data_IF_038123737751
#
_entry.id   IF_038123737751
#
_cell.length_a   1.000
_cell.length_b   1.000
_cell.length_c   1.000
_cell.angle_alpha   90.00
_cell.angle_beta   90.00
_cell.angle_gamma   90.00
#
_symmetry.space_group_name_H-M   'P 1'
#
loop_
_entity.id
_entity.type
_entity.pdbx_description
1 polymer ?
#
# COMPACT_ATOMS: atom_id res chain seq x y z
N UNK A 1 -12.40 64.77 -10.74
CA UNK A 1 -13.55 64.50 -9.91
C UNK A 1 -13.72 62.63 -9.92
N UNK A 2 -13.86 62.33 -11.35
CA UNK A 2 -14.04 60.69 -12.00
C UNK A 2 -13.02 60.07 -11.50
N UNK A 3 -12.14 60.66 -11.37
CA UNK A 3 -10.76 59.07 -11.41
C UNK A 3 -10.90 58.92 -9.70
N UNK A 4 -11.16 59.58 -8.84
CA UNK A 4 -11.44 58.97 -7.23
C UNK A 4 -12.77 57.62 -7.37
N UNK A 5 -13.59 58.32 -7.90
CA UNK A 5 -14.61 57.27 -7.87
C UNK A 5 -14.38 55.93 -8.56
N UNK A 6 -13.61 55.64 -9.44
CA UNK A 6 -13.08 54.55 -10.47
C UNK A 6 -11.98 53.59 -9.31
N UNK A 7 -11.90 54.24 -8.60
CA UNK A 7 -10.50 53.77 -7.35
C UNK A 7 -11.28 53.01 -6.29
N UNK A 8 -12.23 53.61 -5.80
CA UNK A 8 -13.21 53.08 -4.92
C UNK A 8 -13.76 51.76 -5.36
N UNK A 9 -14.80 52.17 -6.35
CA UNK A 9 -15.23 51.07 -7.26
C UNK A 9 -14.33 49.78 -7.48
N UNK A 10 -12.66 49.61 -7.72
CA UNK A 10 -12.15 48.75 -8.34
C UNK A 10 -11.63 48.17 -6.86
N UNK A 11 -11.56 49.09 -5.64
CA UNK A 11 -10.73 48.35 -4.54
C UNK A 11 -12.47 47.37 -4.02
N UNK A 12 -13.72 47.84 -4.35
CA UNK A 12 -14.76 46.89 -3.83
C UNK A 12 -14.88 45.67 -4.31
N UNK A 13 -14.83 45.97 -5.58
CA UNK A 13 -14.77 44.60 -6.47
C UNK A 13 -13.64 43.48 -5.81
N UNK A 14 -12.23 44.13 -6.22
CA UNK A 14 -11.34 43.14 -5.60
C UNK A 14 -11.58 42.47 -4.48
N UNK A 15 -12.23 43.58 -3.51
CA UNK A 15 -12.13 42.91 -1.74
C UNK A 15 -13.50 41.90 -1.59
N UNK A 16 -14.33 42.26 -2.77
CA UNK A 16 -15.31 41.07 -3.07
C UNK A 16 -15.16 39.91 -3.41
N UNK A 17 -14.19 39.69 -4.56
CA UNK A 17 -13.31 38.48 -5.25
C UNK A 17 -12.76 37.57 -4.26
N UNK A 18 -12.03 38.51 -3.31
CA UNK A 18 -10.92 37.68 -2.37
C UNK A 18 -11.67 37.05 -1.55
N UNK A 19 -12.71 37.51 -1.20
CA UNK A 19 -13.77 37.40 0.24
C UNK A 19 -14.23 35.95 -0.03
N UNK A 20 -14.97 35.69 -1.26
CA UNK A 20 -15.54 34.65 -2.46
C UNK A 20 -15.10 33.43 -2.41
N UNK A 21 -13.15 33.65 -2.68
CA UNK A 21 -12.09 32.66 -2.96
C UNK A 21 -11.82 32.46 -1.38
N UNK A 22 -12.00 32.96 -0.59
CA UNK A 22 -11.38 32.51 0.41
C UNK A 22 -12.42 31.52 1.58
N UNK A 23 -13.99 31.87 1.16
CA UNK A 23 -15.36 30.71 1.37
C UNK A 23 -15.23 29.73 1.15
N UNK A 24 -14.79 29.62 -0.11
CA UNK A 24 -14.90 28.46 -1.08
C UNK A 24 -13.85 27.50 -0.30
N UNK A 25 -12.73 28.08 0.08
CA UNK A 25 -11.62 27.07 0.63
C UNK A 25 -12.00 26.81 1.71
N UNK A 26 -12.69 27.08 2.68
CA UNK A 26 -13.40 26.73 3.83
C UNK A 26 -14.46 25.61 3.58
N UNK A 27 -14.87 25.11 3.07
CA UNK A 27 -15.86 24.20 2.42
C UNK A 27 -15.61 23.02 1.65
N UNK A 28 -14.53 22.62 1.54
CA UNK A 28 -14.24 21.39 1.42
C UNK A 28 -13.93 21.01 2.66
N UNK A 29 -15.22 19.89 2.47
CA UNK A 29 -15.36 18.73 3.37
C UNK A 29 -15.15 17.27 2.87
N UNK A 30 -13.66 17.01 2.97
CA UNK A 30 -13.82 15.68 2.36
C UNK A 30 -13.99 14.55 2.98
N UNK A 31 -15.12 13.91 2.48
CA UNK A 31 -15.87 12.79 3.49
C UNK A 31 -15.31 11.66 3.33
N UNK A 32 -15.11 11.21 4.95
CA UNK A 32 -14.08 10.22 5.58
C UNK A 32 -14.95 8.84 4.81
N UNK A 33 -14.03 8.23 3.85
CA UNK A 33 -14.32 7.00 3.30
C UNK A 33 -14.53 5.72 4.18
N UNK A 34 -15.39 5.33 5.10
CA UNK A 34 -15.62 4.28 6.09
C UNK A 34 -16.06 3.37 5.23
N UNK A 35 -14.72 1.91 5.02
CA UNK A 35 -14.88 0.97 4.52
C UNK A 35 -14.34 -0.27 4.95
N UNK A 36 -14.14 -0.16 6.32
CA UNK A 36 -13.43 -1.09 7.10
C UNK A 36 -14.76 -2.00 7.25
N UNK A 37 -14.74 -3.24 6.61
CA UNK A 37 -15.44 -4.20 6.68
C UNK A 37 -14.89 -5.48 7.90
N UNK A 38 -15.81 -5.86 8.78
CA UNK A 38 -15.06 -6.34 10.06
C UNK A 38 -14.87 -7.97 9.69
N UNK A 39 -14.14 -8.48 9.85
CA UNK A 39 -14.00 -10.25 9.42
C UNK A 39 -13.88 -10.88 10.61
N UNK A 40 -14.96 -11.22 11.20
CA UNK A 40 -14.88 -12.91 11.87
C UNK A 40 -14.19 -13.90 11.60
N UNK A 41 -13.09 -14.37 12.45
CA UNK A 41 -12.35 -15.52 12.32
C UNK A 41 -13.11 -16.79 13.49
N UNK A 42 -13.46 -17.58 13.00
CA UNK A 42 -14.48 -18.79 14.20
C UNK A 42 -13.54 -20.39 13.99
N UNK A 43 -12.36 -20.35 14.89
CA UNK A 43 -11.42 -21.18 15.05
C UNK A 43 -12.43 -22.97 15.00
N UNK A 44 -13.22 -22.52 15.34
CA UNK A 44 -13.83 -23.89 15.94
C UNK A 44 -14.33 -24.86 14.54
N UNK A 45 -14.50 -23.84 13.24
CA UNK A 45 -15.14 -24.40 11.79
C UNK A 45 -13.72 -25.02 10.81
N UNK A 46 -13.80 -26.24 10.61
CA UNK A 46 -12.37 -26.19 10.17
C UNK A 46 -12.55 -27.32 9.19
N UNK A 47 -11.63 -26.79 7.91
CA UNK A 47 -12.21 -27.28 6.88
C UNK A 47 -10.75 -28.00 5.96
N UNK A 48 -10.48 -28.08 5.06
CA UNK A 48 -9.17 -29.07 4.64
C UNK A 48 -8.04 -28.76 5.02
N UNK A 49 -7.45 -30.25 5.59
CA UNK A 49 -5.97 -29.39 6.53
C UNK A 49 -4.43 -29.31 4.97
N UNK A 50 -4.52 -27.56 5.63
CA UNK A 50 -3.37 -27.47 4.62
C UNK A 50 -2.10 -28.07 5.03
N UNK A 51 -1.08 -29.03 3.76
CA UNK A 51 -0.48 -29.60 4.02
C UNK A 51 1.22 -29.00 3.64
N UNK A 52 0.63 -27.75 3.35
CA UNK A 52 2.13 -26.94 3.10
C UNK A 52 2.41 -26.02 1.84
N UNK A 53 3.40 -25.06 2.09
CA UNK A 53 3.76 -23.94 0.70
C UNK A 53 4.84 -24.17 0.37
N UNK A 54 5.26 -24.23 -1.08
CA UNK A 54 6.35 -25.08 -1.73
C UNK A 54 6.85 -24.15 -2.60
N UNK A 55 8.18 -24.67 -3.36
CA UNK A 55 8.32 -23.93 -4.79
C UNK A 55 8.54 -25.31 -5.54
N UNK A 56 8.34 -25.23 -6.61
CA UNK A 56 9.16 -26.65 -7.88
C UNK A 56 10.19 -26.26 -7.99
N UNK A 57 11.08 -27.27 -7.83
CA UNK A 57 12.75 -26.98 -8.34
C UNK A 57 13.25 -27.29 -9.64
N UNK A 58 12.09 -27.37 -10.56
CA UNK A 58 12.03 -27.41 -12.25
C UNK A 58 13.23 -26.38 -12.75
N UNK A 59 14.28 -26.38 -13.24
CA UNK A 59 14.77 -26.08 -14.10
C UNK A 59 16.05 -25.02 -13.31
N UNK A 60 15.81 -23.89 -12.43
CA UNK A 60 15.98 -23.18 -11.69
C UNK A 60 17.31 -23.87 -10.90
N UNK A 61 16.28 -25.22 -10.22
CA UNK A 61 17.67 -25.75 -9.24
C UNK A 61 18.60 -26.49 -9.62
N UNK A 62 18.78 -26.97 -11.02
CA UNK A 62 19.79 -27.14 -12.00
C UNK A 62 20.35 -26.30 -12.44
N UNK A 63 20.83 -25.17 -12.18
CA UNK A 63 21.28 -24.37 -12.65
C UNK A 63 21.67 -23.92 -10.91
N UNK A 64 21.08 -23.77 -10.14
CA UNK A 64 22.04 -23.75 -8.90
C UNK A 64 22.55 -24.79 -8.03
N UNK A 65 22.06 -26.06 -8.85
CA UNK A 65 23.04 -27.20 -8.54
C UNK A 65 24.47 -26.79 -9.05
N UNK A 66 24.98 -26.01 -9.75
CA UNK A 66 26.33 -25.87 -10.69
C UNK A 66 27.24 -24.52 -9.67
N UNK A 67 26.34 -23.90 -8.29
CA UNK A 67 26.37 -22.93 -7.59
C UNK A 67 27.92 -23.23 -6.76
N UNK A 68 28.32 -22.70 -5.83
CA UNK A 68 29.17 -23.08 -4.46
C UNK A 68 28.64 -23.28 -3.71
N UNK A 69 29.47 -24.04 -2.66
CA UNK A 69 28.31 -24.94 -1.30
C UNK A 69 27.65 -23.66 -0.43
N UNK A 70 28.59 -22.27 -0.34
CA UNK A 70 28.39 -21.17 0.38
C UNK A 70 27.02 -20.73 0.33
N UNK A 71 27.49 -20.39 -1.55
CA UNK A 71 26.14 -19.79 -2.15
C UNK A 71 24.48 -20.98 -2.09
N UNK A 72 24.88 -22.22 -2.26
CA UNK A 72 23.95 -23.00 -2.18
C UNK A 72 23.00 -22.89 -0.88
N UNK A 73 23.90 -22.84 0.13
CA UNK A 73 23.65 -23.39 1.82
C UNK A 73 23.01 -21.61 2.41
N UNK A 74 23.02 -20.64 1.53
CA UNK A 74 22.23 -19.40 1.68
C UNK A 74 21.31 -18.91 1.19
N UNK A 75 21.00 -20.05 0.19
CA UNK A 75 19.69 -19.87 -0.61
C UNK A 75 18.58 -20.75 -0.10
N UNK A 76 19.24 -22.28 0.39
CA UNK A 76 18.46 -22.88 1.05
C UNK A 76 18.51 -22.22 2.62
N UNK A 77 19.12 -22.16 3.19
CA UNK A 77 18.72 -21.46 4.74
C UNK A 77 17.34 -20.06 4.27
N UNK A 78 17.76 -19.58 3.09
CA UNK A 78 16.48 -18.15 3.19
C UNK A 78 15.32 -18.79 2.57
N UNK A 79 15.31 -20.32 1.86
CA UNK A 79 14.17 -20.57 1.61
C UNK A 79 13.27 -21.72 2.20
N UNK A 80 14.34 -22.12 3.16
CA UNK A 80 13.32 -23.85 4.14
C UNK A 80 13.41 -23.40 5.86
N UNK A 81 14.15 -22.13 6.02
CA UNK A 81 14.49 -22.13 7.62
C UNK A 81 13.60 -20.97 7.89
N UNK A 82 13.11 -22.26 9.21
CA UNK A 82 11.83 -21.72 10.20
C UNK A 82 11.89 -20.24 10.48
N UNK A 83 12.97 -19.56 11.42
CA UNK A 83 13.13 -18.52 11.95
C UNK A 83 13.41 -17.66 10.96
N UNK A 84 14.51 -17.75 10.09
CA UNK A 84 15.08 -16.79 9.32
C UNK A 84 14.99 -16.90 7.98
N UNK A 85 14.60 -17.63 7.56
CA UNK A 85 13.96 -17.69 6.14
C UNK A 85 12.67 -17.94 6.12
N UNK A 86 12.18 -18.01 4.71
CA UNK A 86 10.67 -18.29 4.41
C UNK A 86 9.74 -19.23 5.17
N UNK A 87 10.72 -20.07 5.16
CA UNK A 87 9.80 -21.43 5.98
C UNK A 87 9.05 -22.35 5.00
N UNK A 88 9.68 -22.59 3.58
CA UNK A 88 9.00 -23.32 2.69
C UNK A 88 9.33 -24.79 3.52
N UNK A 89 8.15 -25.48 3.32
CA UNK A 89 7.98 -27.07 3.93
C UNK A 89 8.10 -28.09 2.46
N UNK A 90 7.66 -27.47 1.50
CA UNK A 90 7.45 -28.40 0.33
C UNK A 90 7.87 -27.71 -0.80
N UNK A 91 8.64 -28.82 -1.48
CA UNK A 91 9.63 -28.88 -2.76
C UNK A 91 9.49 -30.42 -3.98
N UNK A 92 8.82 -29.61 -5.23
CA UNK A 92 8.72 -30.34 -6.22
C UNK A 92 9.52 -30.38 -7.17
#
# INVERSE_FOLDING_TARGET
MFHRCRKHLVAGLTTLLLLTTFAGLLQSSAGVASAATAITVEPSLQYQTFQGWGTSLAWWANIIGGWSDSQRTSLANALYDTTDGIGLNMAR
#
